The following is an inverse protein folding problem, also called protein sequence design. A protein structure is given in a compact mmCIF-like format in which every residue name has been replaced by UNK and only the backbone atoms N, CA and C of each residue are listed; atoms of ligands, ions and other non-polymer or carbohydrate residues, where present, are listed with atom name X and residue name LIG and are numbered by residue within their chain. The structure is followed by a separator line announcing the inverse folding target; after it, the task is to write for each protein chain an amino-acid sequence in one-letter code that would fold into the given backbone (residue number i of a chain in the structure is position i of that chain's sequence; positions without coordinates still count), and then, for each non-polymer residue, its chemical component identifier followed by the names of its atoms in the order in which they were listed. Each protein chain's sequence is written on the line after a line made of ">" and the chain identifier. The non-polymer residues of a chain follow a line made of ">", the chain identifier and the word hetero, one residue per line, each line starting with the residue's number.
data_IF_850455001197
#
_entry.id   IF_850455001197
#
_cell.length_a   1.000
_cell.length_b   1.000
_cell.length_c   1.000
_cell.angle_alpha   90.00
_cell.angle_beta   90.00
_cell.angle_gamma   90.00
#
_symmetry.space_group_name_H-M   'P 1'
#
loop_
_entity.id
_entity.type
_entity.pdbx_description
1 polymer ?
#
# COMPACT_ATOMS: atom_id res chain seq x y z
N UNK A 1 11.07 -1.82 -25.60
CA UNK A 1 10.31 -1.98 -25.16
C UNK A 1 9.81 -1.16 -24.33
N UNK A 2 8.48 -1.42 -24.26
CA UNK A 2 7.36 -0.16 -23.80
C UNK A 2 7.39 -0.76 -22.31
N UNK A 3 7.05 -0.01 -21.01
CA UNK A 3 6.69 0.00 -19.89
C UNK A 3 5.51 1.03 -19.36
N UNK A 4 4.83 0.72 -18.60
CA UNK A 4 3.94 1.72 -18.19
C UNK A 4 3.94 1.50 -16.96
N UNK A 5 4.64 2.96 -16.00
CA UNK A 5 4.92 3.40 -14.68
C UNK A 5 4.18 4.25 -14.06
N UNK A 6 3.59 3.81 -12.67
CA UNK A 6 2.69 4.42 -11.58
C UNK A 6 3.83 5.03 -10.87
N UNK A 7 3.66 6.28 -10.60
CA UNK A 7 4.18 7.10 -9.62
C UNK A 7 3.21 7.94 -8.41
N UNK A 8 3.31 7.52 -7.18
CA UNK A 8 2.20 8.36 -6.30
C UNK A 8 3.25 9.71 -5.79
N UNK A 9 2.65 10.26 -5.32
CA UNK A 9 3.17 11.81 -4.96
C UNK A 9 2.38 11.89 -3.46
N UNK A 10 3.09 12.11 -1.90
CA UNK A 10 2.40 11.94 -0.95
C UNK A 10 2.32 13.43 -0.73
N UNK A 11 1.75 14.58 -1.52
CA UNK A 11 1.70 15.95 -0.84
C UNK A 11 -0.04 16.01 -0.81
N UNK A 12 -0.28 16.72 0.00
CA UNK A 12 -1.76 17.33 -0.42
C UNK A 12 -2.41 17.47 -1.21
N UNK A 13 -1.93 18.25 -2.26
CA UNK A 13 -2.14 18.22 -3.80
C UNK A 13 -1.62 17.47 -4.64
N UNK A 14 -1.27 15.69 -3.72
CA UNK A 14 -0.56 15.16 -5.07
C UNK A 14 -1.70 14.06 -5.83
N UNK A 15 -0.50 13.29 -6.10
CA UNK A 15 -1.86 11.90 -6.85
C UNK A 15 -0.97 10.96 -7.27
N UNK A 16 -1.14 10.63 -8.43
CA UNK A 16 -0.77 9.32 -9.58
C UNK A 16 -0.23 9.96 -10.54
N UNK A 17 0.94 9.30 -10.84
CA UNK A 17 1.45 10.46 -12.16
C UNK A 17 1.45 9.03 -13.10
N UNK A 18 1.03 8.46 -14.28
CA UNK A 18 1.47 7.42 -15.32
C UNK A 18 2.19 8.05 -16.19
N UNK A 19 3.19 7.28 -16.23
CA UNK A 19 4.20 7.69 -17.72
C UNK A 19 4.37 6.13 -18.38
N UNK A 20 4.66 6.06 -19.23
CA UNK A 20 5.25 5.35 -20.55
C UNK A 20 6.98 5.45 -20.93
N UNK A 21 7.53 4.59 -19.95
CA UNK A 21 9.35 4.22 -20.33
C UNK A 21 8.84 3.80 -22.19
N UNK A 22 9.92 4.65 -22.66
CA UNK A 22 9.82 4.05 -24.13
C UNK A 22 11.40 4.51 -24.66
N UNK A 23 12.12 3.62 -24.92
CA UNK A 23 13.84 3.79 -25.75
C UNK A 23 14.82 5.08 -24.44
N UNK A 24 14.39 4.57 -23.49
CA UNK A 24 14.40 5.11 -22.15
C UNK A 24 14.48 6.41 -21.74
N UNK A 25 13.19 6.94 -22.31
CA UNK A 25 12.64 8.15 -22.19
C UNK A 25 11.58 7.64 -21.54
N UNK A 26 11.22 8.73 -20.37
CA UNK A 26 9.77 8.62 -19.88
C UNK A 26 9.21 9.73 -20.43
N UNK A 27 7.58 9.70 -20.51
CA UNK A 27 6.63 10.31 -21.16
C UNK A 27 5.17 10.53 -20.19
N UNK A 28 5.22 11.48 -19.86
CA UNK A 28 4.32 11.68 -18.58
C UNK A 28 2.64 11.56 -19.75
N UNK A 29 1.64 10.58 -19.49
CA UNK A 29 0.60 10.12 -20.17
C UNK A 29 -0.78 10.54 -19.36
N UNK A 30 -0.58 10.37 -18.01
CA UNK A 30 -2.05 11.32 -17.33
C UNK A 30 -1.56 11.24 -15.62
N UNK A 31 -2.36 12.30 -15.16
CA UNK A 31 -2.17 12.51 -13.80
C UNK A 31 -3.62 12.39 -13.56
N UNK A 32 -3.77 11.57 -12.00
CA UNK A 32 -4.71 11.35 -11.30
C UNK A 32 -4.72 12.43 -9.65
N UNK A 33 -5.52 12.90 -9.84
CA UNK A 33 -5.57 13.92 -8.14
C UNK A 33 -6.19 12.54 -7.29
N UNK A 34 -5.18 12.76 -6.19
CA UNK A 34 -5.68 11.82 -4.84
C UNK A 34 -4.96 12.50 -3.75
N UNK A 35 -5.72 12.55 -2.69
CA UNK A 35 -5.33 13.06 -1.53
C UNK A 35 -3.76 12.08 -0.96
N UNK A 36 -2.72 12.37 -0.65
CA UNK A 36 -1.80 11.64 0.03
C UNK A 36 -1.37 10.19 -0.85
N UNK A 37 -1.29 9.86 -1.45
CA UNK A 37 -1.05 8.80 -2.06
C UNK A 37 0.08 8.24 -1.59
N UNK A 38 0.20 7.14 -0.55
CA UNK A 38 1.77 6.72 -0.18
C UNK A 38 2.36 5.62 -0.69
N UNK A 39 1.72 4.40 -1.55
CA UNK A 39 2.14 3.45 -1.96
C UNK A 39 0.84 2.71 -2.85
N UNK A 40 1.79 2.41 -3.92
CA UNK A 40 0.49 2.00 -4.99
C UNK A 40 0.71 0.18 -5.73
N UNK A 41 0.29 -0.36 -5.85
CA UNK A 41 0.73 -1.62 -7.14
C UNK A 41 -0.40 -1.94 -7.92
N UNK A 42 -0.08 -2.50 -9.02
CA UNK A 42 -0.27 -2.89 -9.75
C UNK A 42 -1.20 -4.31 -9.71
N UNK A 43 -1.98 -4.62 -9.89
CA UNK A 43 -2.80 -6.21 -10.23
C UNK A 43 -3.53 -6.29 -11.43
N UNK A 44 -2.81 -7.05 -12.32
CA UNK A 44 -3.83 -7.31 -13.42
C UNK A 44 -4.08 -5.90 -14.16
N UNK A 45 -5.35 -5.06 -14.47
CA UNK A 45 -5.85 -4.10 -15.18
C UNK A 45 -6.07 -3.68 -14.04
N UNK A 46 -5.79 -3.68 -12.77
CA UNK A 46 -6.17 -2.45 -11.23
C UNK A 46 -5.08 -2.49 -10.90
N UNK A 47 -4.81 -0.84 -10.73
CA UNK A 47 -3.99 -0.08 -9.56
C UNK A 47 -4.72 -0.04 -7.95
N UNK A 48 -4.15 -0.30 -6.97
CA UNK A 48 -4.34 -0.30 -5.41
C UNK A 48 -3.20 0.74 -4.83
N UNK A 49 -3.92 1.51 -3.83
CA UNK A 49 -3.26 2.65 -3.75
C UNK A 49 -3.59 2.34 -1.95
N UNK A 50 -2.76 3.10 -1.32
CA UNK A 50 -2.42 3.53 0.30
C UNK A 50 -2.98 5.28 0.27
N UNK A 51 -4.03 5.90 0.39
CA UNK A 51 -3.84 6.99 1.24
C UNK A 51 -4.21 6.55 2.97
N UNK A 52 -3.04 7.99 2.74
CA UNK A 52 -2.33 8.03 4.25
C UNK A 52 -3.31 8.00 5.17
N UNK A 53 -4.19 9.47 5.36
CA UNK A 53 -4.79 10.44 6.07
C UNK A 53 -6.37 10.58 5.62
N UNK A 54 -6.94 9.18 5.52
CA UNK A 54 -8.11 9.55 4.68
C UNK A 54 -9.50 9.24 5.57
N UNK A 55 -9.46 9.22 6.23
CA UNK A 55 -10.65 9.68 7.81
C UNK A 55 -10.51 10.16 8.82
N UNK A 56 -11.87 10.77 9.11
CA UNK A 56 -11.94 11.60 10.13
C UNK A 56 -10.92 11.07 11.16
N UNK A 57 -10.91 9.80 11.42
CA UNK A 57 -10.06 9.05 12.69
C UNK A 57 -8.85 8.75 12.58
N UNK A 58 -8.00 9.49 11.10
CA UNK A 58 -6.95 9.30 10.85
C UNK A 58 -6.52 8.24 10.23
N UNK A 59 -7.34 7.13 10.07
CA UNK A 59 -6.96 5.71 9.58
C UNK A 59 -6.62 5.62 8.30
N UNK A 60 -5.83 4.95 7.63
CA UNK A 60 -5.40 5.23 6.19
C UNK A 60 -6.53 4.78 5.53
N UNK A 61 -7.08 4.92 4.12
CA UNK A 61 -7.69 4.14 2.93
C UNK A 61 -6.91 3.40 2.17
N UNK A 62 -7.77 2.26 1.72
CA UNK A 62 -7.18 1.49 0.31
C UNK A 62 -8.33 1.89 -0.75
N UNK A 63 -7.86 2.17 -2.07
CA UNK A 63 -8.55 2.70 -3.11
C UNK A 63 -8.31 1.55 -4.44
N UNK A 64 -9.53 0.97 -5.05
CA UNK A 64 -8.90 0.58 -6.15
C UNK A 64 -9.11 1.53 -7.06
N UNK A 65 -8.21 1.38 -8.11
CA UNK A 65 -8.72 2.04 -9.44
C UNK A 65 -8.59 1.13 -10.95
N UNK A 66 -9.60 1.36 -11.61
CA UNK A 66 -9.47 0.43 -13.04
C UNK A 66 -8.58 1.37 -13.75
N UNK A 67 -7.69 0.78 -14.66
CA UNK A 67 -6.79 0.89 -15.18
C UNK A 67 -7.58 1.30 -16.68
N UNK A 68 -7.74 2.24 -17.68
CA UNK A 68 -8.25 2.10 -18.57
C UNK A 68 -7.01 1.87 -19.96
N UNK A 69 -7.63 1.96 -21.10
CA UNK A 69 -6.74 1.42 -22.02
C UNK A 69 -5.88 2.64 -22.40
N UNK A 70 -6.51 4.18 -22.32
CA UNK A 70 -5.77 5.17 -21.72
C UNK A 70 -4.94 5.33 -21.31
N UNK A 71 -5.23 4.41 -20.01
CA UNK A 71 -3.68 4.87 -18.64
C UNK A 71 -4.81 6.06 -17.69
N UNK A 72 -5.13 6.12 -18.27
CA UNK A 72 -6.14 7.17 -16.97
C UNK A 72 -6.96 5.63 -16.52
N UNK A 73 -6.94 6.85 -14.77
CA UNK A 73 -7.20 5.95 -13.74
C UNK A 73 -8.81 6.38 -13.44
N UNK A 74 -9.75 5.04 -12.91
CA UNK A 74 -10.94 5.43 -12.95
C UNK A 74 -11.04 4.90 -11.35
N UNK A 75 -11.97 5.92 -10.32
CA UNK A 75 -11.99 4.66 -9.11
C UNK A 75 -13.01 3.82 -9.69
N UNK A 76 -12.96 2.34 -8.61
CA UNK A 76 -13.88 1.76 -8.29
C UNK A 76 -14.34 1.99 -6.92
N UNK A 77 -15.75 1.98 -6.47
CA UNK A 77 -16.15 1.99 -5.05
C UNK A 77 -15.07 3.31 -4.42
N UNK A 78 -15.80 3.29 -3.22
CA UNK A 78 -15.05 4.74 -2.35
C UNK A 78 -14.35 3.79 -1.69
N UNK A 79 -13.49 4.93 -1.10
CA UNK A 79 -11.76 3.73 -0.31
C UNK A 79 -12.19 3.57 1.02
N UNK A 80 -11.79 1.96 1.46
CA UNK A 80 -12.10 1.12 2.44
C UNK A 80 -11.19 1.77 3.92
N UNK A 81 -10.82 2.00 4.98
CA UNK A 81 -10.48 1.66 5.74
C UNK A 81 -9.29 0.92 5.97
N UNK A 82 -8.18 0.57 6.35
CA UNK A 82 -7.19 -0.42 6.89
C UNK A 82 -7.44 -0.16 8.31
N UNK A 83 -8.27 0.45 9.03
CA UNK A 83 -8.10 0.38 10.33
C UNK A 83 -7.15 0.45 11.35
N UNK A 84 -6.14 1.04 10.58
CA UNK A 84 -4.57 1.29 11.39
C UNK A 84 -4.53 2.68 10.41
N UNK A 85 -3.22 3.22 11.19
CA UNK A 85 -2.76 4.96 10.88
C UNK A 85 -1.05 4.42 10.29
N UNK A 86 -1.06 5.26 9.15
CA UNK A 86 -0.15 5.17 8.35
C UNK A 86 0.05 3.79 7.92
N UNK A 87 -0.62 3.38 7.02
CA UNK A 87 -0.18 2.56 6.16
C UNK A 87 0.64 3.02 5.17
N UNK A 88 2.06 1.44 4.90
CA UNK A 88 3.15 2.53 3.91
C UNK A 88 3.49 1.16 2.78
N UNK A 89 2.80 0.05 3.54
CA UNK A 89 2.91 -1.16 2.12
C UNK A 89 1.90 -1.74 1.84
N UNK A 90 1.60 -2.61 0.37
CA UNK A 90 0.84 -3.21 -0.14
C UNK A 90 1.37 -4.37 -0.82
N UNK A 91 0.99 -5.81 -0.48
CA UNK A 91 0.93 -6.99 -1.78
C UNK A 91 -0.37 -7.08 -1.97
N UNK A 92 -0.50 -8.58 -3.14
CA UNK A 92 -1.42 -9.00 -3.58
C UNK A 92 -0.81 -10.47 -3.51
N UNK A 93 -1.95 -11.01 -2.76
CA UNK A 93 -1.92 -12.69 -2.08
C UNK A 93 -2.79 -13.22 -2.29
N UNK A 94 -3.08 -14.40 -2.70
CA UNK A 94 -4.09 -15.45 -3.35
C UNK A 94 -5.48 -14.29 -3.71
N UNK A 95 -5.49 -13.46 -4.03
CA UNK A 95 -6.71 -12.71 -4.25
C UNK A 95 -7.35 -11.68 -3.64
N UNK A 96 -6.94 -11.25 -3.26
CA UNK A 96 -6.84 -10.48 -1.45
C UNK A 96 -5.57 -9.54 -1.55
N UNK A 97 -5.59 -8.19 -1.36
CA UNK A 97 -4.78 -7.11 -0.68
C UNK A 97 -4.59 -6.69 0.23
N UNK A 98 -3.30 -6.72 0.50
CA UNK A 98 -3.00 -6.89 2.29
C UNK A 98 -2.18 -5.60 2.07
N UNK A 99 -2.26 -4.31 3.42
CA UNK A 99 -2.08 -3.59 3.82
C UNK A 99 -0.76 -3.82 4.92
N UNK A 100 0.52 -3.29 5.47
CA UNK A 100 1.19 -3.22 6.55
C UNK A 100 0.47 -1.69 7.10
N UNK A 101 0.62 -1.34 8.47
CA UNK A 101 0.03 0.03 9.01
C UNK A 101 1.06 0.15 9.64
N UNK A 102 1.91 0.98 9.71
CA UNK A 102 3.09 1.27 10.09
C UNK A 102 2.67 1.92 11.96
N UNK A 103 2.08 2.63 12.13
CA UNK A 103 2.03 3.28 13.29
C UNK A 103 1.12 2.71 14.13
N UNK A 104 0.14 1.92 13.78
CA UNK A 104 -1.20 0.72 14.26
C UNK A 104 -0.66 -0.80 14.54
N UNK A 105 1.25 -0.75 13.77
CA UNK A 105 1.27 -2.21 14.13
C UNK A 105 0.42 -3.19 14.03
N UNK A 106 -0.51 -3.04 12.73
CA UNK A 106 -1.15 -3.97 12.34
C UNK A 106 -1.10 -4.11 10.80
N UNK A 107 -1.73 -5.47 10.12
CA UNK A 107 -1.81 -5.92 8.79
C UNK A 107 -3.14 -5.79 9.07
N UNK A 108 -3.91 -5.31 7.26
CA UNK A 108 -4.88 -5.36 7.07
C UNK A 108 -5.18 -6.27 5.98
N UNK A 109 -6.35 -6.63 6.08
CA UNK A 109 -6.56 -7.29 4.42
C UNK A 109 -7.90 -7.09 3.88
N UNK A 110 -8.09 -7.03 3.09
CA UNK A 110 -9.23 -6.16 1.94
C UNK A 110 -10.57 -6.69 1.89
N UNK A 111 -10.64 -8.20 2.68
CA UNK A 111 -11.46 -9.01 2.91
C UNK A 111 -11.94 -8.15 4.59
N UNK A 112 -11.19 -7.56 5.00
CA UNK A 112 -12.14 -6.89 6.35
C UNK A 112 -11.22 -7.45 7.66
N UNK A 113 -10.40 -8.49 7.21
CA UNK A 113 -9.69 -8.76 8.66
C UNK A 113 -8.31 -7.71 9.20
N UNK A 114 -8.16 -8.09 10.36
CA UNK A 114 -7.05 -7.16 11.28
C UNK A 114 -5.94 -8.12 11.45
N UNK A 115 -5.07 -8.13 11.52
CA UNK A 115 -4.08 -8.39 12.59
C UNK A 115 -3.41 -7.90 13.40
N UNK A 116 -3.53 -8.11 14.80
CA UNK A 116 -2.77 -6.72 15.63
C UNK A 116 -1.86 -6.97 15.84
N UNK A 117 -0.39 -6.72 16.11
CA UNK A 117 0.86 -7.33 16.99
C UNK A 117 0.96 -6.68 17.92
N UNK A 118 1.37 -7.27 18.94
CA UNK A 118 1.61 -6.74 20.38
C UNK A 118 2.90 -7.21 20.81
N UNK A 119 3.61 -6.15 21.75
CA UNK A 119 5.01 -5.79 21.83
C UNK A 119 5.71 -5.12 21.83
N UNK A 120 7.06 -4.78 22.33
CA UNK A 120 8.21 -3.57 22.20
C UNK A 120 9.58 -4.56 21.86
N UNK A 121 10.34 -3.62 21.57
CA UNK A 121 11.98 -3.94 21.32
C UNK A 121 12.71 -3.56 22.35
N UNK A 122 14.05 -3.41 21.74
CA UNK A 122 14.74 -2.79 23.07
C UNK A 122 15.45 -1.54 22.81
N UNK A 123 14.90 -0.72 22.07
CA UNK A 123 14.70 0.47 21.57
C UNK A 123 13.81 1.16 22.17
N UNK A 124 14.02 1.78 22.86
CA UNK A 124 13.05 2.86 23.55
C UNK A 124 12.44 3.67 22.83
N UNK A 125 12.97 4.54 21.82
CA UNK A 125 12.11 5.56 21.08
C UNK A 125 12.10 4.84 18.77
N UNK A 126 11.89 3.79 19.47
CA UNK A 126 11.97 3.09 17.92
C UNK A 126 11.38 1.91 18.06
N UNK A 127 11.11 1.13 19.22
CA UNK A 127 10.54 -0.19 19.39
C UNK A 127 9.53 -0.17 20.77
N UNK A 128 8.84 0.70 20.39
CA UNK A 128 8.08 1.43 21.87
C UNK A 128 6.82 0.87 21.72
N UNK A 129 6.41 0.28 20.36
CA UNK A 129 5.25 -0.34 19.90
C UNK A 129 5.54 -1.29 19.20
N UNK A 130 4.93 -2.08 18.06
CA UNK A 130 4.73 -2.71 16.66
C UNK A 130 5.37 -1.81 15.61
N UNK A 131 5.72 -1.66 14.96
CA UNK A 131 6.06 -0.91 13.69
C UNK A 131 5.92 -1.82 12.45
N UNK A 132 4.69 -2.16 11.80
CA UNK A 132 4.92 -3.07 10.32
C UNK A 132 5.05 -2.39 9.51
N UNK A 133 6.09 -2.66 8.87
CA UNK A 133 6.69 -2.05 7.82
C UNK A 133 6.85 -2.62 6.40
N UNK A 134 6.53 -3.60 5.86
CA UNK A 134 6.58 -4.17 4.78
C UNK A 134 5.53 -5.31 4.78
N UNK A 135 5.06 -6.00 3.57
CA UNK A 135 4.21 -7.07 3.36
C UNK A 135 4.28 -7.96 2.05
N UNK A 136 4.76 -8.99 1.36
CA UNK A 136 4.80 -9.39 0.53
C UNK A 136 4.76 -11.15 1.22
N UNK A 137 3.94 -11.89 -0.39
CA UNK A 137 4.31 -13.20 -0.69
C UNK A 137 5.61 -13.68 -0.29
N UNK A 138 5.79 -14.77 -0.10
CA UNK A 138 7.24 -15.72 -0.43
C UNK A 138 7.15 -16.13 -1.62
N UNK A 139 8.92 -16.10 -2.08
CA UNK A 139 9.13 -16.37 -3.45
C UNK A 139 8.13 -17.67 -4.28
N UNK A 140 7.98 -18.50 -2.93
CA UNK A 140 7.03 -19.93 -3.67
C UNK A 140 5.75 -19.39 -3.67
N UNK A 141 5.17 -18.25 -2.94
CA UNK A 141 3.99 -17.85 -2.92
C UNK A 141 2.48 -18.41 -2.02
N UNK A 142 3.29 -19.59 -1.30
CA UNK A 142 2.86 -20.25 0.22
C UNK A 142 2.26 -19.10 1.33
N UNK A 143 3.58 -18.54 1.41
CA UNK A 143 3.18 -17.21 3.07
C UNK A 143 3.30 -16.00 2.29
N UNK A 144 2.45 -15.59 3.55
CA UNK A 144 3.11 -13.77 3.43
C UNK A 144 3.80 -13.69 5.03
N UNK A 145 4.36 -12.76 4.10
CA UNK A 145 5.45 -12.55 5.08
C UNK A 145 5.20 -11.44 5.49
N UNK A 146 5.73 -10.63 6.87
CA UNK A 146 5.77 -9.43 7.38
C UNK A 146 6.77 -8.92 8.24
N UNK A 147 7.11 -7.25 8.26
CA UNK A 147 8.70 -7.44 8.82
C UNK A 147 8.02 -6.24 9.94
N UNK A 148 8.24 -6.16 11.21
CA UNK A 148 7.50 -5.29 12.43
C UNK A 148 9.28 -4.90 12.86
N UNK A 149 9.62 -3.56 12.28
CA UNK A 149 10.55 -2.90 13.27
C UNK A 149 10.41 -2.65 14.55
N UNK A 150 9.18 -2.59 15.33
CA UNK A 150 9.08 -2.57 16.53
C UNK A 150 9.39 -3.86 17.18
N UNK A 151 9.25 -5.08 16.70
CA UNK A 151 9.17 -6.40 17.33
C UNK A 151 10.86 -7.22 16.94
N UNK A 152 11.27 -6.57 15.93
CA UNK A 152 12.16 -6.78 15.32
C UNK A 152 12.22 -8.20 14.45
N UNK A 153 11.35 -8.19 14.41
CA UNK A 153 10.59 -9.69 13.96
C UNK A 153 9.98 -10.08 12.25
N UNK A 154 9.91 -11.17 11.94
CA UNK A 154 9.11 -11.16 10.77
C UNK A 154 8.28 -12.30 11.36
N UNK A 155 7.30 -12.09 10.57
CA UNK A 155 5.84 -12.63 10.75
C UNK A 155 5.61 -13.28 9.85
N UNK A 156 5.26 -14.34 9.81
CA UNK A 156 4.84 -15.68 8.86
C UNK A 156 3.05 -16.08 8.68
N UNK A 157 2.44 -15.79 8.03
CA UNK A 157 1.36 -16.31 7.46
C UNK A 157 1.44 -17.31 6.35
N UNK A 158 0.44 -18.29 7.03
CA UNK A 158 -0.09 -19.39 6.11
C UNK A 158 -1.51 -19.43 5.75
#
# INVERSE_FOLDING_TARGET
>A
MTASLFFSSCAEDGGIYHYILQNGKLTLRSFTPCDRPMYTITEKKQLWVILRDCFDDHTSGLQEYKILDSGTLMPIGEPVSTKGIVACHLCGFHGKIYAANYLSGSIFSSSGALDVHNGHGVHPSRQEAPHTHFIAPSPDRKFLLSTDLGLDSIFVYD
#
